data_IF_361314163389
#
_entry.id   IF_361314163389
#
_cell.length_a   1.000
_cell.length_b   1.000
_cell.length_c   1.000
_cell.angle_alpha   90.00
_cell.angle_beta   90.00
_cell.angle_gamma   90.00
#
_symmetry.space_group_name_H-M   'P 1'
#
loop_
_entity.id
_entity.type
_entity.pdbx_description
1 polymer ?
#
# COMPACT_ATOMS: atom_id res chain seq x y z
N UNK A 1 -7.84 -17.50 -14.81
CA UNK A 1 -6.80 -17.55 -14.64
C UNK A 1 -5.87 -16.06 -14.32
N UNK A 2 -6.25 -15.61 -13.03
CA UNK A 2 -5.31 -13.77 -12.74
C UNK A 2 -4.05 -13.55 -13.04
N UNK A 3 -3.86 -13.06 -14.35
CA UNK A 3 -2.49 -13.16 -14.67
C UNK A 3 -1.50 -11.81 -13.61
N UNK A 4 -1.27 -11.95 -12.29
CA UNK A 4 -0.15 -11.27 -11.37
C UNK A 4 1.14 -11.16 -11.97
N UNK A 5 1.74 -11.95 -12.69
CA UNK A 5 2.65 -11.29 -13.64
C UNK A 5 2.40 -10.15 -14.66
N UNK A 6 1.35 -9.25 -14.73
CA UNK A 6 1.07 -8.37 -15.71
C UNK A 6 1.26 -6.99 -14.98
N UNK A 7 1.02 -7.61 -13.21
CA UNK A 7 1.60 -5.86 -12.52
C UNK A 7 2.30 -5.67 -12.83
N UNK A 8 2.86 -4.33 -13.05
CA UNK A 8 4.28 -3.51 -13.10
C UNK A 8 4.49 -2.74 -11.69
N UNK A 9 5.02 -3.58 -11.25
CA UNK A 9 5.90 -2.85 -9.87
C UNK A 9 6.91 -2.17 -9.95
N UNK A 10 7.09 -0.86 -9.83
CA UNK A 10 7.70 0.41 -10.05
C UNK A 10 9.02 -0.18 -9.23
N UNK A 11 10.12 0.10 -9.89
CA UNK A 11 11.41 -0.23 -9.09
C UNK A 11 11.84 0.64 -7.71
N UNK A 12 12.54 0.11 -6.91
CA UNK A 12 12.91 0.97 -5.45
C UNK A 12 14.08 1.82 -6.12
N UNK A 13 13.88 2.87 -6.13
CA UNK A 13 14.82 4.19 -6.53
C UNK A 13 15.53 4.72 -5.63
N UNK A 14 16.49 5.56 -5.45
CA UNK A 14 17.08 6.75 -4.21
C UNK A 14 15.65 7.69 -3.95
N UNK A 15 14.65 8.34 -4.53
CA UNK A 15 14.25 9.16 -4.55
C UNK A 15 12.50 8.63 -3.42
N UNK A 16 12.36 7.21 -4.10
CA UNK A 16 11.31 6.28 -3.19
C UNK A 16 11.36 5.59 -2.54
N UNK A 17 12.85 5.60 -1.78
CA UNK A 17 13.34 4.52 -0.81
C UNK A 17 12.95 4.70 0.82
N UNK A 18 12.92 6.23 0.76
CA UNK A 18 12.07 6.74 2.30
C UNK A 18 10.68 6.22 2.16
N UNK A 19 9.65 5.99 1.37
CA UNK A 19 8.57 5.90 1.09
C UNK A 19 8.41 4.34 1.23
N UNK A 20 9.25 3.69 0.36
CA UNK A 20 8.89 2.15 0.56
C UNK A 20 9.03 1.64 2.53
N UNK A 21 10.48 2.57 3.05
CA UNK A 21 10.93 1.92 4.48
C UNK A 21 9.30 2.20 4.93
N UNK A 22 8.77 3.58 4.55
CA UNK A 22 7.45 3.31 5.69
C UNK A 22 6.57 3.18 5.12
N UNK A 23 6.59 2.58 3.86
CA UNK A 23 5.62 1.16 3.84
C UNK A 23 6.25 -0.35 4.42
N UNK A 24 7.00 -0.23 4.38
CA UNK A 24 7.68 -1.89 5.28
C UNK A 24 7.38 -1.66 7.03
N UNK A 25 7.73 -0.57 7.46
CA UNK A 25 7.77 -0.57 9.38
C UNK A 25 5.84 -0.60 9.09
N UNK A 26 4.86 0.16 8.43
CA UNK A 26 3.32 0.36 8.55
C UNK A 26 2.87 -1.03 8.58
N UNK A 27 3.41 -2.45 7.31
CA UNK A 27 3.29 -3.44 7.40
C UNK A 27 3.85 -4.26 8.53
N UNK A 28 5.22 -3.91 9.22
CA UNK A 28 5.26 -4.45 10.33
C UNK A 28 4.62 -4.27 11.51
N UNK A 29 3.95 -3.08 11.94
CA UNK A 29 2.97 -3.19 12.82
C UNK A 29 1.80 -3.27 12.65
N UNK A 30 1.41 -3.47 10.90
CA UNK A 30 0.29 -4.46 11.13
C UNK A 30 0.42 -5.88 11.61
N UNK A 31 1.64 -6.56 10.89
CA UNK A 31 2.07 -7.60 11.30
C UNK A 31 1.78 -8.12 12.79
N UNK A 32 2.75 -7.18 13.40
CA UNK A 32 2.59 -7.26 15.43
C UNK A 32 1.38 -6.90 15.98
N UNK A 33 0.41 -6.41 15.67
CA UNK A 33 -0.88 -6.17 15.86
C UNK A 33 -1.38 -7.43 15.57
N UNK A 34 -1.52 -8.12 14.48
CA UNK A 34 -2.08 -9.17 13.83
C UNK A 34 -1.99 -10.73 14.78
N UNK A 35 -0.54 -10.64 14.54
CA UNK A 35 -0.37 -11.68 15.58
C UNK A 35 -0.32 -12.08 17.06
N UNK A 36 -1.22 -11.01 17.29
CA UNK A 36 -1.56 -10.57 18.92
C UNK A 36 -2.58 -11.22 18.99
N UNK A 37 -3.95 -10.43 18.07
CA UNK A 37 -4.85 -10.21 17.87
C UNK A 37 -4.98 -10.55 16.45
N UNK A 38 -5.64 -11.55 15.93
CA UNK A 38 -5.72 -11.96 14.54
C UNK A 38 -7.34 -11.15 14.56
N UNK A 39 -7.94 -10.59 14.61
CA UNK A 39 -9.06 -9.77 14.30
C UNK A 39 -9.14 -8.08 15.05
N UNK A 40 -7.84 -8.08 15.31
CA UNK A 40 -7.44 -6.39 15.38
C UNK A 40 -8.13 -6.06 14.51
N UNK A 41 -8.41 -4.42 14.49
CA UNK A 41 -8.57 -3.43 13.27
C UNK A 41 -7.27 -2.91 12.97
N UNK A 42 -7.17 -2.98 11.61
CA UNK A 42 -5.99 -2.22 11.04
C UNK A 42 -6.28 -1.64 10.38
N UNK A 43 -7.41 -1.16 9.96
CA UNK A 43 -8.21 -0.43 8.60
C UNK A 43 -7.03 0.70 8.20
N UNK A 44 -6.92 1.71 9.82
CA UNK A 44 -6.08 2.84 9.94
C UNK A 44 -4.77 2.77 9.20
N UNK A 45 -4.55 1.69 9.28
CA UNK A 45 -2.48 1.72 8.78
C UNK A 45 -2.89 0.98 7.34
N UNK A 46 -3.73 0.35 7.15
CA UNK A 46 -3.84 0.07 5.50
C UNK A 46 -4.18 1.00 4.83
N UNK A 47 -5.48 1.91 5.22
CA UNK A 47 -5.28 3.40 4.02
C UNK A 47 -4.37 4.32 4.08
N UNK A 48 -3.28 4.30 5.25
CA UNK A 48 -2.16 5.13 5.27
C UNK A 48 -1.25 3.77 4.42
N UNK A 49 -1.05 2.77 4.41
CA UNK A 49 -0.58 1.70 3.08
C UNK A 49 -0.88 2.61 1.81
N UNK A 50 -2.35 2.40 1.45
CA UNK A 50 -2.86 2.75 0.08
C UNK A 50 -2.46 4.42 -0.26
N UNK A 51 -2.44 5.39 0.87
CA UNK A 51 -1.99 6.56 0.31
C UNK A 51 -0.60 6.69 -0.07
N UNK A 52 0.51 5.46 0.64
CA UNK A 52 1.68 5.98 0.10
C UNK A 52 1.95 5.31 -1.18
N UNK A 53 1.48 4.07 -1.26
CA UNK A 53 1.30 3.32 -2.57
C UNK A 53 1.01 4.01 -4.14
N UNK A 54 0.10 4.78 -3.86
CA UNK A 54 -0.58 5.79 -4.67
C UNK A 54 0.24 6.91 -4.99
N UNK A 55 0.99 7.13 -3.50
CA UNK A 55 2.04 8.01 -3.86
C UNK A 55 3.52 7.19 -4.56
N UNK A 56 3.85 6.44 -4.35
CA UNK A 56 4.50 5.44 -5.18
C UNK A 56 4.67 5.04 -6.58
N UNK A 57 2.72 5.31 -7.35
CA UNK A 57 2.38 5.44 -8.38
C UNK A 57 3.01 6.37 -9.17
N UNK A 58 2.33 7.61 -8.45
CA UNK A 58 2.13 8.83 -8.97
C UNK A 58 0.38 9.04 -9.45
N UNK A 59 0.01 8.12 -8.80
CA UNK A 59 -1.32 8.14 -9.18
C UNK A 59 -2.17 9.70 -9.22
N UNK A 60 -3.00 9.83 -9.80
CA UNK A 60 -3.87 11.35 -9.78
C UNK A 60 -5.14 10.81 -8.80
N UNK A 61 -5.91 11.76 -8.40
CA UNK A 61 -7.08 11.24 -7.85
C UNK A 61 -8.09 10.54 -8.65
N UNK A 62 -8.54 11.07 -9.88
CA UNK A 62 -9.36 10.47 -10.83
C UNK A 62 -8.79 8.92 -11.10
N UNK A 63 -7.38 8.61 -10.99
CA UNK A 63 -6.94 6.97 -11.06
C UNK A 63 -6.98 6.31 -9.80
N UNK A 64 -6.98 6.96 -8.73
CA UNK A 64 -7.37 6.63 -7.14
C UNK A 64 -8.55 6.05 -7.15
N UNK A 65 -9.50 7.26 -7.25
CA UNK A 65 -11.16 6.96 -7.62
C UNK A 65 -11.58 5.70 -8.87
N UNK A 66 -10.85 5.42 -9.37
CA UNK A 66 -11.24 3.86 -10.46
C UNK A 66 -10.45 3.06 -9.45
N UNK A 67 -9.59 2.89 -8.69
CA UNK A 67 -9.33 1.69 -7.93
C UNK A 67 -9.86 1.72 -6.71
N UNK A 68 -10.44 2.51 -5.80
CA UNK A 68 -11.39 2.02 -4.72
C UNK A 68 -12.79 2.09 -5.24
N UNK A 69 -13.17 2.08 -6.71
CA UNK A 69 -14.25 1.74 -7.13
C UNK A 69 -15.56 2.90 -6.61
N UNK A 70 -14.57 4.10 -6.44
CA UNK A 70 -15.99 5.18 -6.32
C UNK A 70 -16.11 6.03 -7.64
N UNK A 71 -16.34 5.15 -8.87
CA UNK A 71 -16.44 5.69 -10.25
C UNK A 71 -18.34 4.91 -10.56
#
# INVERSE_FOLDING_TARGET
>A
KQYVELIHVPPITKTNKGLVTEIENKVDEILSTKVIDPEADTTDLENQIDKLVYTLYDLTPEEIAIVEGNV
#
